data_IF_128518033782
#
_entry.id   IF_128518033782
#
_cell.length_a   1.000
_cell.length_b   1.000
_cell.length_c   1.000
_cell.angle_alpha   90.00
_cell.angle_beta   90.00
_cell.angle_gamma   90.00
#
_symmetry.space_group_name_H-M   'P 1'
#
loop_
_entity.id
_entity.type
_entity.pdbx_description
1 polymer ?
#
# COMPACT_ATOMS: atom_id res chain seq x y z
N UNK A 1 0.56 -34.35 5.90
CA UNK A 1 1.91 -33.93 5.57
C UNK A 1 1.69 -32.36 6.81
N UNK A 2 2.07 -32.20 8.19
CA UNK A 2 1.80 -31.24 9.14
C UNK A 2 2.15 -29.66 8.76
N UNK A 3 1.10 -29.33 8.34
CA UNK A 3 1.04 -28.01 8.15
C UNK A 3 2.09 -27.25 9.62
N UNK A 4 3.28 -26.94 9.20
CA UNK A 4 4.17 -26.57 10.80
C UNK A 4 3.53 -24.95 10.20
N UNK A 5 3.02 -24.59 11.71
CA UNK A 5 2.20 -23.25 12.44
C UNK A 5 3.44 -22.27 12.29
N UNK A 6 3.27 -21.39 11.23
CA UNK A 6 4.10 -20.16 11.13
C UNK A 6 4.02 -19.49 12.13
N UNK A 7 4.53 -19.20 13.35
CA UNK A 7 4.23 -18.43 14.34
C UNK A 7 5.50 -17.40 14.72
N UNK A 8 4.49 -16.38 15.28
CA UNK A 8 5.66 -15.16 15.74
C UNK A 8 6.33 -16.09 17.03
N UNK A 9 7.85 -15.43 17.44
CA UNK A 9 8.27 -15.05 18.64
C UNK A 9 7.67 -14.20 19.08
N UNK A 10 7.37 -14.53 20.79
CA UNK A 10 6.84 -13.79 22.13
C UNK A 10 7.59 -12.65 22.31
N UNK A 11 7.12 -11.31 21.71
CA UNK A 11 7.70 -9.96 22.44
C UNK A 11 8.51 -9.58 21.68
N UNK A 12 8.58 -9.19 19.92
CA UNK A 12 10.00 -8.86 19.44
C UNK A 12 10.81 -7.27 19.59
N UNK A 13 11.93 -8.16 19.57
CA UNK A 13 13.01 -6.90 20.09
C UNK A 13 12.91 -6.05 18.85
N UNK A 14 12.63 -4.86 18.51
CA UNK A 14 12.33 -3.87 17.61
C UNK A 14 14.10 -3.42 17.11
N UNK A 15 14.06 -3.94 15.83
CA UNK A 15 15.38 -3.51 15.14
C UNK A 15 15.85 -1.78 15.51
N UNK A 16 17.23 -2.33 15.97
CA UNK A 16 18.10 -0.58 16.51
C UNK A 16 17.85 0.09 14.77
N UNK A 17 17.78 -0.34 13.68
CA UNK A 17 17.89 0.61 12.51
C UNK A 17 15.93 0.97 11.99
N UNK A 18 15.96 0.27 12.76
CA UNK A 18 13.89 0.91 12.60
C UNK A 18 13.61 2.09 13.88
N UNK A 19 14.27 2.16 14.61
CA UNK A 19 14.00 3.11 15.78
C UNK A 19 15.23 4.19 15.04
N UNK A 20 15.80 4.39 14.44
CA UNK A 20 16.56 5.24 13.38
C UNK A 20 16.17 5.78 12.41
N UNK A 21 15.51 5.34 11.31
CA UNK A 21 15.15 5.88 10.21
C UNK A 21 14.45 6.73 10.39
N UNK A 22 14.74 7.98 9.54
CA UNK A 22 14.35 9.07 9.16
C UNK A 22 12.75 8.48 9.21
N UNK A 23 12.16 10.03 9.82
CA UNK A 23 10.43 9.79 9.09
C UNK A 23 10.36 10.83 7.85
N UNK A 24 9.29 10.25 6.83
CA UNK A 24 8.88 11.02 6.08
C UNK A 24 7.99 12.45 6.49
N UNK A 25 7.81 13.34 5.96
CA UNK A 25 7.08 14.84 6.25
C UNK A 25 5.41 14.36 6.52
N UNK A 26 5.11 14.56 7.28
CA UNK A 26 3.66 14.70 7.87
C UNK A 26 2.57 16.33 7.67
N UNK A 27 1.80 16.02 6.14
CA UNK A 27 1.44 17.69 6.04
C UNK A 27 0.07 17.65 6.57
N UNK A 28 -0.73 18.35 7.28
CA UNK A 28 -2.08 19.11 7.51
C UNK A 28 -2.59 19.88 6.94
N UNK A 29 -3.37 19.91 5.73
CA UNK A 29 -3.83 21.13 4.81
C UNK A 29 -4.98 21.65 6.12
N UNK A 30 -4.94 22.86 5.81
CA UNK A 30 -6.29 23.56 6.22
C UNK A 30 -7.39 23.49 5.39
N UNK A 31 -8.06 23.62 5.43
CA UNK A 31 -9.73 23.23 5.34
C UNK A 31 -9.55 23.94 3.86
N UNK A 32 -9.35 25.26 3.52
CA UNK A 32 -9.20 25.97 2.38
C UNK A 32 -7.76 25.72 1.73
N UNK A 33 -7.02 25.21 1.94
CA UNK A 33 -6.40 24.33 1.28
C UNK A 33 -6.06 23.07 0.55
N UNK A 34 -6.87 22.25 1.24
CA UNK A 34 -7.79 21.11 1.27
C UNK A 34 -8.76 21.28 -0.34
N UNK A 35 -8.95 22.00 -0.37
CA UNK A 35 -10.26 22.51 -1.43
C UNK A 35 -9.69 22.24 -3.03
N UNK A 36 -8.07 22.29 -3.32
CA UNK A 36 -7.78 22.09 -4.50
C UNK A 36 -6.53 21.36 -4.15
N UNK A 37 -6.38 19.76 -4.57
CA UNK A 37 -5.48 18.99 -4.17
C UNK A 37 -4.33 19.00 -5.12
N UNK A 38 -4.43 19.61 -6.45
CA UNK A 38 -3.57 19.82 -7.26
C UNK A 38 -2.54 20.93 -6.75
N UNK A 39 -3.11 22.01 -6.50
CA UNK A 39 -2.10 23.18 -5.65
C UNK A 39 -1.31 23.08 -4.63
N UNK A 40 -2.19 22.32 -3.84
CA UNK A 40 -1.66 22.09 -2.56
C UNK A 40 -0.24 20.43 -2.40
N UNK A 41 -0.68 19.91 -3.41
CA UNK A 41 0.60 19.10 -3.97
C UNK A 41 1.53 20.04 -4.33
N UNK A 42 1.33 21.07 -5.34
CA UNK A 42 2.64 21.24 -6.03
C UNK A 42 3.13 22.37 -4.52
N UNK A 43 2.02 23.01 -3.57
CA UNK A 43 2.69 23.71 -2.66
C UNK A 43 3.70 22.94 -1.90
N UNK A 44 3.55 21.26 -1.93
CA UNK A 44 4.70 20.65 -0.75
C UNK A 44 5.56 19.90 -1.68
N UNK A 45 5.36 20.37 -2.68
CA UNK A 45 6.52 19.39 -3.72
C UNK A 45 7.98 19.65 -3.15
N UNK A 46 8.36 20.41 -2.92
CA UNK A 46 9.40 20.97 -3.06
C UNK A 46 10.26 20.44 -1.84
N UNK A 47 9.08 20.22 -0.86
CA UNK A 47 9.83 19.50 0.70
C UNK A 47 10.15 17.99 0.59
N UNK A 48 8.64 17.66 -0.02
CA UNK A 48 8.38 16.47 -0.39
C UNK A 48 9.12 15.11 -0.89
N UNK A 49 9.69 15.73 -2.08
CA UNK A 49 10.48 15.61 -2.92
C UNK A 49 11.96 14.59 -2.70
N UNK A 50 12.12 15.17 -1.74
CA UNK A 50 13.77 15.22 -0.69
C UNK A 50 13.46 14.14 0.39
N UNK A 51 12.24 13.47 0.07
CA UNK A 51 11.90 12.23 0.95
C UNK A 51 11.75 11.45 0.01
N UNK A 52 10.96 11.46 -1.29
CA UNK A 52 9.93 10.70 -1.98
C UNK A 52 9.11 10.41 -1.83
N UNK A 53 8.68 10.01 -0.76
CA UNK A 53 7.27 10.12 -0.32
C UNK A 53 6.57 11.16 1.01
N UNK A 54 5.30 11.21 1.42
CA UNK A 54 4.93 12.23 1.93
C UNK A 54 3.72 11.65 2.62
N UNK A 55 2.77 11.99 3.63
CA UNK A 55 1.71 11.77 4.47
C UNK A 55 0.93 13.26 4.46
N UNK A 56 -0.24 12.72 3.74
CA UNK A 56 -1.24 14.46 4.32
C UNK A 56 -2.37 13.85 5.01
N UNK A 57 -2.77 14.26 6.20
CA UNK A 57 -3.74 14.06 7.10
C UNK A 57 -4.79 14.81 6.46
N UNK A 58 -5.96 14.43 5.88
CA UNK A 58 -7.46 15.10 5.57
C UNK A 58 -7.99 16.11 6.72
N UNK A 59 -8.15 17.55 6.80
CA UNK A 59 -8.87 18.19 7.85
C UNK A 59 -10.17 17.76 7.84
N UNK A 60 -10.73 16.57 7.21
CA UNK A 60 -12.41 16.41 6.87
C UNK A 60 -12.27 14.56 7.16
N UNK A 61 -13.43 13.98 8.25
CA UNK A 61 -13.33 12.66 8.76
C UNK A 61 -13.56 11.85 6.86
N UNK A 62 -12.93 10.67 6.98
CA UNK A 62 -12.94 9.69 5.92
C UNK A 62 -14.21 9.25 6.50
N UNK A 63 -14.83 8.54 4.99
CA UNK A 63 -16.19 8.22 4.43
C UNK A 63 -16.34 7.21 5.51
N UNK A 64 -17.42 6.65 6.12
CA UNK A 64 -17.70 5.75 7.33
C UNK A 64 -17.17 4.08 6.60
N UNK A 65 -17.18 3.38 7.34
CA UNK A 65 -16.16 2.03 6.96
C UNK A 65 -17.65 1.60 5.71
N UNK A 66 -18.84 1.16 6.57
CA UNK A 66 -19.59 0.59 6.01
C UNK A 66 -20.23 1.13 4.16
N UNK A 67 -20.22 2.90 4.32
CA UNK A 67 -20.20 3.40 3.24
C UNK A 67 -19.21 2.60 1.77
N UNK A 68 -18.06 2.81 2.40
CA UNK A 68 -16.83 2.22 1.53
C UNK A 68 -16.66 0.85 0.86
N UNK A 69 -17.51 0.26 2.35
CA UNK A 69 -17.13 -1.15 1.91
C UNK A 69 -18.48 -1.74 0.78
N UNK A 70 -20.19 -0.38 0.79
CA UNK A 70 -21.27 -0.95 -0.19
C UNK A 70 -20.18 -0.37 -1.48
N UNK A 71 -19.98 1.09 -1.26
CA UNK A 71 -19.02 1.19 -2.69
C UNK A 71 -18.19 0.23 -3.56
N UNK A 72 -17.22 -0.43 -2.48
CA UNK A 72 -16.39 -1.10 -3.04
C UNK A 72 -17.16 -2.23 -3.98
N UNK A 73 -18.35 -3.22 -2.98
CA UNK A 73 -19.24 -3.87 -3.41
C UNK A 73 -19.60 -3.62 -4.35
N UNK A 74 -19.95 -2.45 -4.62
CA UNK A 74 -21.04 -1.85 -6.24
C UNK A 74 -20.26 -1.74 -7.32
N UNK A 75 -18.71 -1.45 -7.31
CA UNK A 75 -17.50 -1.72 -7.82
C UNK A 75 -17.34 -2.92 -8.35
N UNK A 76 -17.69 -3.97 -7.63
CA UNK A 76 -17.21 -5.56 -8.11
C UNK A 76 -18.33 -5.98 -8.77
N UNK A 77 -19.73 -5.47 -8.34
CA UNK A 77 -20.62 -6.20 -8.89
C UNK A 77 -20.88 -5.48 -10.28
N UNK A 78 -20.20 -4.14 -10.73
CA UNK A 78 -20.50 -3.45 -12.27
C UNK A 78 -19.68 -4.82 -12.65
N UNK A 79 -18.46 -4.94 -12.55
CA UNK A 79 -17.47 -5.91 -12.87
C UNK A 79 -17.99 -7.14 -13.38
N UNK A 80 -19.09 -7.91 -12.35
CA UNK A 80 -18.85 -9.29 -12.64
C UNK A 80 -20.19 -9.26 -13.23
N UNK A 81 -21.15 -8.05 -13.78
CA UNK A 81 -22.55 -7.98 -14.27
C UNK A 81 -22.37 -8.00 -16.06
N UNK A 82 -20.57 -7.32 -16.14
CA UNK A 82 -20.02 -7.74 -17.85
C UNK A 82 -19.57 -9.20 -17.92
N UNK A 83 -19.95 -10.10 -16.96
CA UNK A 83 -19.48 -11.14 -17.37
C UNK A 83 -20.64 -12.18 -16.99
N UNK A 84 -20.86 -12.18 -16.03
CA UNK A 84 -22.69 -12.76 -15.02
C UNK A 84 -23.10 -12.49 -14.13
N UNK A 85 -24.24 -12.23 -14.74
CA UNK A 85 -25.20 -11.32 -13.53
C UNK A 85 -25.46 -11.68 -12.27
N UNK A 86 -25.62 -13.26 -12.38
CA UNK A 86 -26.02 -13.97 -10.91
C UNK A 86 -24.50 -14.08 -9.82
N UNK A 87 -23.42 -14.06 -10.33
CA UNK A 87 -22.30 -14.13 -9.35
C UNK A 87 -22.35 -13.27 -8.28
N UNK A 88 -21.71 -13.89 -7.02
CA UNK A 88 -21.42 -12.67 -6.25
C UNK A 88 -20.49 -11.51 -6.24
N UNK A 89 -20.51 -10.28 -5.83
CA UNK A 89 -19.48 -9.31 -6.21
C UNK A 89 -17.85 -9.76 -5.51
N UNK A 90 -17.15 -10.32 -6.33
CA UNK A 90 -16.17 -10.84 -5.64
C UNK A 90 -15.18 -10.92 -6.48
N UNK A 91 -13.41 -10.37 -5.48
CA UNK A 91 -12.56 -10.44 -6.14
C UNK A 91 -11.28 -11.31 -5.84
N UNK A 92 -10.31 -10.98 -7.16
CA UNK A 92 -9.34 -12.27 -7.41
C UNK A 92 -8.44 -11.86 -6.22
N UNK A 93 -7.41 -12.96 -5.16
CA UNK A 93 -6.34 -12.48 -4.77
C UNK A 93 -5.07 -12.82 -5.91
N UNK A 94 -3.88 -13.05 -5.67
CA UNK A 94 -2.47 -13.92 -5.68
C UNK A 94 -1.52 -14.19 -4.60
N UNK A 95 -1.05 -15.31 -4.92
CA UNK A 95 -0.68 -15.55 -3.46
C UNK A 95 1.20 -15.32 -3.59
N UNK A 96 1.69 -14.48 -2.68
CA UNK A 96 2.67 -13.93 -2.39
C UNK A 96 3.42 -14.58 -1.40
N UNK A 97 5.13 -14.79 -1.72
CA UNK A 97 5.01 -15.90 -0.59
C UNK A 97 6.47 -14.57 0.16
N UNK A 98 6.54 -14.58 1.45
CA UNK A 98 7.64 -14.06 2.42
C UNK A 98 8.26 -14.82 3.26
N UNK A 99 9.70 -14.57 2.86
CA UNK A 99 10.59 -15.10 3.28
C UNK A 99 11.73 -16.13 2.23
N UNK A 100 12.53 -16.37 2.30
CA UNK A 100 13.83 -16.92 1.35
C UNK A 100 14.30 -17.98 1.52
N UNK A 101 14.20 -19.03 0.98
CA UNK A 101 14.68 -20.44 1.23
C UNK A 101 16.17 -20.46 0.13
N UNK A 102 17.39 -20.32 0.90
CA UNK A 102 18.30 -20.32 -0.24
C UNK A 102 18.80 -21.45 -1.03
N UNK A 103 18.32 -22.67 0.08
CA UNK A 103 19.01 -24.15 0.02
C UNK A 103 17.95 -24.97 -1.46
N UNK A 104 16.71 -24.88 -1.52
CA UNK A 104 15.94 -25.45 -3.00
C UNK A 104 15.57 -24.40 -3.94
N UNK A 105 15.94 -24.41 -5.01
CA UNK A 105 15.03 -23.55 -6.14
C UNK A 105 14.05 -24.68 -6.16
N UNK A 106 12.78 -23.73 -5.22
CA UNK A 106 11.30 -24.48 -6.14
C UNK A 106 10.81 -23.84 -7.37
N UNK A 107 10.71 -25.13 -8.19
CA UNK A 107 10.36 -24.17 -9.78
C UNK A 107 9.04 -23.68 -9.37
N UNK A 108 8.57 -22.40 -9.82
CA UNK A 108 7.35 -21.83 -9.85
C UNK A 108 6.55 -22.60 -10.38
N UNK A 109 5.38 -23.31 -9.30
CA UNK A 109 4.04 -24.31 -9.43
C UNK A 109 3.12 -23.75 -10.43
N UNK A 110 2.55 -22.68 -9.85
CA UNK A 110 1.67 -21.93 -10.41
C UNK A 110 2.19 -20.30 -10.64
N UNK A 111 1.96 -19.57 -11.92
CA UNK A 111 2.41 -18.23 -12.09
C UNK A 111 1.55 -17.33 -10.61
N UNK A 112 1.87 -16.31 -10.62
CA UNK A 112 1.26 -15.38 -9.74
C UNK A 112 0.16 -14.99 -9.70
N UNK A 113 -0.44 -14.71 -10.95
CA UNK A 113 -1.81 -14.22 -11.72
C UNK A 113 -2.50 -15.11 -11.84
N UNK A 114 -1.85 -16.32 -11.38
CA UNK A 114 -3.08 -17.71 -11.61
C UNK A 114 -3.08 -18.41 -10.00
N UNK A 115 -2.65 -17.86 -9.31
CA UNK A 115 -2.08 -18.84 -7.62
C UNK A 115 -3.33 -18.97 -6.69
N UNK A 116 -4.29 -17.15 -6.70
CA UNK A 116 -5.05 -17.00 -5.74
C UNK A 116 -6.20 -16.89 -6.08
N UNK A 117 -7.47 -17.04 -5.35
CA UNK A 117 -8.95 -17.66 -5.16
C UNK A 117 -9.75 -16.10 -5.02
N UNK A 118 -11.13 -16.42 -5.60
CA UNK A 118 -12.03 -15.71 -5.39
C UNK A 118 -12.93 -15.45 -3.65
N UNK A 119 -12.73 -14.34 -3.47
CA UNK A 119 -13.07 -13.62 -2.25
C UNK A 119 -14.45 -12.73 -2.28
N UNK A 120 -14.99 -12.88 -1.72
CA UNK A 120 -15.86 -11.44 -1.34
C UNK A 120 -15.24 -11.15 0.08
N UNK A 121 -15.47 -9.76 0.53
CA UNK A 121 -14.62 -8.43 1.11
C UNK A 121 -15.04 -9.43 2.82
N UNK A 122 -15.62 -9.70 3.11
CA UNK A 122 -16.66 -11.01 4.38
C UNK A 122 -15.65 -12.40 4.53
N UNK A 123 -15.40 -12.13 3.64
CA UNK A 123 -14.71 -14.09 3.75
C UNK A 123 -13.23 -13.69 3.41
N UNK A 124 -12.47 -12.57 2.76
CA UNK A 124 -11.35 -12.48 3.12
C UNK A 124 -10.86 -11.24 4.19
N UNK A 125 -11.73 -10.45 4.91
CA UNK A 125 -11.30 -10.20 5.77
C UNK A 125 -11.34 -11.13 7.01
N UNK A 126 -12.36 -12.12 7.11
CA UNK A 126 -12.55 -13.61 7.78
C UNK A 126 -11.33 -14.27 7.68
N UNK A 127 -10.55 -14.36 6.84
CA UNK A 127 -9.10 -15.19 6.40
C UNK A 127 -8.00 -14.21 6.91
N UNK A 128 -8.06 -12.82 6.67
CA UNK A 128 -7.14 -12.26 7.34
C UNK A 128 -6.85 -12.02 8.66
N UNK A 129 -7.97 -12.01 9.53
CA UNK A 129 -8.02 -12.24 10.79
C UNK A 129 -7.57 -13.29 10.87
N UNK A 130 -8.01 -14.20 10.45
CA UNK A 130 -7.88 -16.01 11.18
C UNK A 130 -6.52 -15.62 11.21
N UNK A 131 -5.75 -15.60 9.98
CA UNK A 131 -3.81 -15.13 9.85
C UNK A 131 -3.11 -14.70 11.18
N UNK A 132 -3.52 -13.12 11.15
CA UNK A 132 -3.15 -12.37 12.16
C UNK A 132 -3.35 -13.44 13.68
N UNK A 133 -4.36 -13.75 13.42
CA UNK A 133 -5.25 -14.53 15.34
C UNK A 133 -3.69 -15.65 15.71
N UNK A 134 -3.48 -16.22 14.72
CA UNK A 134 -2.62 -17.71 14.45
C UNK A 134 -1.49 -17.13 14.93
N UNK A 135 -1.05 -16.56 13.61
CA UNK A 135 0.67 -15.92 13.66
C UNK A 135 0.79 -15.32 15.30
N UNK A 136 0.15 -14.24 15.35
CA UNK A 136 0.45 -13.88 16.61
C UNK A 136 -0.02 -14.14 17.97
N UNK A 137 0.02 -15.46 18.01
CA UNK A 137 -1.06 -16.32 18.68
C UNK A 137 0.05 -16.77 20.58
N UNK A 138 1.21 -16.89 19.94
CA UNK A 138 1.93 -16.62 20.88
C UNK A 138 2.82 -15.15 21.34
N UNK A 139 2.21 -14.23 20.89
CA UNK A 139 2.77 -13.03 21.25
C UNK A 139 2.01 -12.83 22.42
N UNK A 140 2.74 -11.72 23.52
CA UNK A 140 1.88 -11.46 24.82
C UNK A 140 0.91 -10.51 24.42
N UNK A 141 0.01 -10.62 25.81
CA UNK A 141 -1.84 -10.18 25.34
C UNK A 141 -2.00 -8.81 25.09
N UNK A 142 -0.93 -7.93 25.06
CA UNK A 142 -0.59 -6.38 24.54
C UNK A 142 -0.76 -6.48 22.96
N UNK A 143 -1.62 -5.82 22.77
CA UNK A 143 -1.31 -4.80 21.29
C UNK A 143 0.06 -4.79 21.19
N UNK A 144 0.59 -5.17 19.47
CA UNK A 144 1.78 -5.01 19.40
C UNK A 144 1.89 -3.74 18.93
N UNK A 145 2.71 -2.79 19.03
CA UNK A 145 3.29 -1.23 18.16
C UNK A 145 3.56 -2.08 16.68
N UNK A 146 3.19 -0.73 16.10
CA UNK A 146 3.77 -0.46 14.33
C UNK A 146 5.44 -1.25 14.18
N UNK A 147 6.56 -0.77 15.06
CA UNK A 147 7.18 -1.02 14.77
C UNK A 147 7.74 -2.64 15.04
N UNK A 148 6.96 -3.01 16.05
CA UNK A 148 7.47 -4.72 16.73
C UNK A 148 6.22 -5.42 15.82
N UNK A 149 5.35 -5.17 15.11
CA UNK A 149 4.79 -6.03 13.14
C UNK A 149 5.76 -5.64 12.43
N UNK A 150 6.58 -4.50 12.29
CA UNK A 150 7.81 -4.48 11.18
C UNK A 150 8.35 -5.20 11.26
N UNK A 151 9.31 -5.30 12.55
CA UNK A 151 10.06 -6.32 13.17
C UNK A 151 9.82 -7.83 12.88
N UNK A 152 7.93 -7.87 12.91
CA UNK A 152 8.31 -9.33 12.64
C UNK A 152 8.13 -9.54 10.86
N UNK A 153 7.63 -8.47 10.35
CA UNK A 153 7.94 -8.97 8.97
C UNK A 153 9.21 -8.99 8.47
N UNK A 154 10.04 -7.88 8.78
CA UNK A 154 11.80 -8.08 8.57
C UNK A 154 12.14 -9.76 8.93
N UNK A 155 12.04 -10.10 10.22
CA UNK A 155 12.52 -11.54 10.41
C UNK A 155 11.54 -12.35 9.81
N UNK A 156 10.30 -12.25 9.74
CA UNK A 156 9.68 -13.60 8.19
C UNK A 156 10.21 -13.40 6.89
N UNK A 157 11.17 -12.35 6.43
CA UNK A 157 11.29 -12.08 4.90
C UNK A 157 12.67 -12.70 4.88
N UNK A 158 13.28 -12.91 5.73
CA UNK A 158 14.81 -14.13 6.20
C UNK A 158 14.57 -15.23 6.27
N UNK A 159 13.30 -15.67 6.97
CA UNK A 159 13.33 -16.98 7.97
C UNK A 159 12.64 -18.08 6.76
N UNK A 160 11.88 -18.79 7.59
CA UNK A 160 11.36 -20.46 6.64
C UNK A 160 10.47 -19.35 5.59
N UNK A 161 10.42 -19.86 4.49
CA UNK A 161 9.27 -18.95 3.31
C UNK A 161 7.80 -19.59 3.90
N UNK A 162 6.54 -18.36 4.03
CA UNK A 162 5.15 -19.12 3.55
C UNK A 162 4.59 -18.22 2.57
N UNK A 163 3.28 -18.78 2.23
CA UNK A 163 2.57 -17.43 1.63
C UNK A 163 1.18 -16.95 2.49
N UNK A 164 1.26 -15.68 1.56
CA UNK A 164 0.18 -14.64 2.06
C UNK A 164 -0.40 -14.31 0.80
N UNK A 165 -1.90 -13.42 0.89
CA UNK A 165 -2.50 -13.97 -0.14
C UNK A 165 -3.08 -12.13 -0.11
N UNK A 166 -2.97 -11.56 -1.71
CA UNK A 166 -2.99 -10.09 -1.73
C UNK A 166 -3.78 -9.86 -2.95
N UNK A 167 -4.73 -8.80 -3.05
CA UNK A 167 -5.55 -8.63 -4.26
C UNK A 167 -4.95 -6.72 -5.13
N UNK A 168 -4.27 -7.17 -5.43
CA UNK A 168 -3.86 -5.83 -6.43
C UNK A 168 -4.05 -5.65 -7.60
N UNK A 169 -4.49 -4.16 -7.74
CA UNK A 169 -4.72 -3.72 -9.36
C UNK A 169 -5.96 -3.96 -9.25
N UNK A 170 -6.55 -4.01 -8.84
CA UNK A 170 -8.58 -4.55 -9.05
C UNK A 170 -9.14 -2.86 -9.26
N UNK A 171 -9.77 -2.82 -10.60
CA UNK A 171 -10.62 -1.80 -11.07
C UNK A 171 -11.73 -1.61 -10.43
N UNK A 172 -11.96 -0.21 -9.74
CA UNK A 172 -12.84 -0.01 -8.88
C UNK A 172 -12.63 1.04 -7.78
N UNK A 173 -13.69 1.65 -7.08
CA UNK A 173 -13.46 2.29 -5.67
C UNK A 173 -13.87 2.37 -4.90
N UNK A 174 -13.70 2.63 -3.60
CA UNK A 174 -14.30 2.43 -2.55
C UNK A 174 -14.81 3.78 -2.16
N UNK A 175 -14.51 4.64 -2.76
CA UNK A 175 -14.87 6.23 -2.68
C UNK A 175 -16.41 6.12 -3.46
N UNK A 176 -17.12 7.16 -3.10
CA UNK A 176 -18.94 7.58 -3.53
C UNK A 176 -18.66 7.50 -5.26
N UNK A 177 -19.69 7.06 -6.06
CA UNK A 177 -19.32 7.85 -7.61
C UNK A 177 -19.02 9.02 -7.65
N UNK A 178 -18.45 9.80 -8.86
CA UNK A 178 -18.52 11.36 -9.35
C UNK A 178 -20.25 11.52 -9.45
N UNK A 179 -20.56 12.00 -8.68
CA UNK A 179 -21.96 12.16 -9.36
C UNK A 179 -21.83 13.65 -10.18
N UNK A 180 -22.86 13.95 -11.09
CA UNK A 180 -22.92 15.30 -12.44
C UNK A 180 -23.15 16.65 -10.88
N UNK A 181 -23.27 16.31 -9.53
CA UNK A 181 -23.29 17.65 -8.71
C UNK A 181 -21.59 17.85 -8.53
N UNK A 182 -21.56 19.25 -8.52
CA UNK A 182 -20.06 19.58 -8.33
C UNK A 182 -19.68 19.32 -7.14
N UNK A 183 -18.09 18.88 -6.96
CA UNK A 183 -17.37 18.63 -5.63
C UNK A 183 -18.28 19.30 -4.07
N UNK A 184 -18.22 18.81 -3.21
CA UNK A 184 -18.48 19.93 -1.86
C UNK A 184 -17.39 20.37 -1.31
N UNK A 185 -17.33 21.65 -1.17
CA UNK A 185 -16.11 22.24 -0.59
C UNK A 185 -16.22 21.61 0.97
N UNK A 186 -14.68 21.32 1.05
CA UNK A 186 -14.08 20.57 2.54
C UNK A 186 -14.62 21.55 3.74
N UNK A 187 -15.62 20.96 4.73
CA UNK A 187 -15.85 21.26 6.13
C UNK A 187 -16.15 20.25 7.17
N UNK A 188 -16.90 20.84 8.24
CA UNK A 188 -17.86 19.76 9.31
C UNK A 188 -18.52 18.63 8.83
N UNK A 189 -19.31 18.51 7.73
CA UNK A 189 -19.85 17.66 7.28
C UNK A 189 -19.70 16.98 5.75
N UNK A 190 -18.49 16.92 5.47
CA UNK A 190 -17.95 16.36 4.62
C UNK A 190 -17.01 15.41 4.51
N UNK A 191 -17.18 13.84 3.77
CA UNK A 191 -16.20 13.39 3.86
C UNK A 191 -15.23 13.48 2.79
N UNK A 192 -13.98 13.05 2.99
CA UNK A 192 -13.02 13.02 1.82
C UNK A 192 -13.85 12.97 0.85
N UNK A 193 -14.53 11.64 0.88
CA UNK A 193 -15.36 11.12 -0.38
C UNK A 193 -15.68 12.19 -1.61
N UNK A 194 -16.45 12.86 -0.57
CA UNK A 194 -16.98 13.86 -1.53
C UNK A 194 -16.60 15.19 -1.91
N UNK A 195 -15.08 15.57 -1.42
CA UNK A 195 -14.62 16.54 -1.83
C UNK A 195 -13.60 16.02 -3.72
N UNK A 196 -12.50 17.43 -3.76
CA UNK A 196 -11.97 16.90 -4.81
C UNK A 196 -10.58 15.80 -4.66
N UNK A 197 -10.55 15.68 -3.38
CA UNK A 197 -9.52 14.81 -3.31
C UNK A 197 -10.10 13.29 -3.35
N UNK A 198 -11.54 13.02 -3.74
CA UNK A 198 -11.84 11.79 -4.19
C UNK A 198 -11.15 11.31 -5.38
N UNK A 199 -10.62 10.22 -4.79
CA UNK A 199 -9.42 9.64 -6.56
C UNK A 199 -10.17 9.12 -7.21
N UNK A 200 -11.91 8.90 -7.89
CA UNK A 200 -12.23 8.91 -8.83
C UNK A 200 -12.45 9.92 -9.93
N UNK A 201 -11.73 10.81 -9.10
CA UNK A 201 -12.00 12.55 -9.99
C UNK A 201 -10.23 13.21 -10.22
N UNK A 202 -9.51 12.77 -9.25
CA UNK A 202 -8.45 13.99 -9.02
C UNK A 202 -7.41 13.50 -10.58
N UNK A 203 -7.41 12.52 -11.01
CA UNK A 203 -6.68 12.81 -12.51
C UNK A 203 -7.15 13.76 -13.47
N UNK A 204 -8.43 13.63 -13.15
CA UNK A 204 -9.51 14.66 -14.19
C UNK A 204 -9.03 16.32 -13.00
N UNK A 205 -8.61 16.60 -12.39
CA UNK A 205 -8.88 18.09 -11.03
C UNK A 205 -8.45 19.12 -12.33
N UNK A 206 -8.75 19.97 -12.14
CA UNK A 206 -8.15 21.49 -13.03
C UNK A 206 -6.61 21.25 -12.09
N UNK A 207 -5.38 21.29 -13.17
CA UNK A 207 -4.11 21.59 -12.89
C UNK A 207 -3.71 19.99 -13.14
N UNK A 208 -4.31 19.03 -13.37
CA UNK A 208 -3.52 17.60 -14.07
C UNK A 208 -3.55 17.72 -15.37
N UNK A 209 -2.07 17.30 -16.11
CA UNK A 209 -2.31 16.88 -16.96
C UNK A 209 -3.11 15.68 -17.62
N UNK A 210 -2.97 14.96 -16.75
CA UNK A 210 -3.64 13.65 -17.23
C UNK A 210 -5.53 14.39 -17.38
N UNK A 211 -6.21 14.95 -17.26
CA UNK A 211 -7.55 15.72 -17.58
C UNK A 211 -7.51 15.13 -19.44
N UNK A 212 -6.70 15.59 -20.28
CA UNK A 212 -6.32 15.62 -21.44
C UNK A 212 -6.36 14.24 -22.23
N UNK A 213 -6.05 13.40 -21.30
CA UNK A 213 -6.12 11.63 -21.81
C UNK A 213 -7.67 11.38 -22.39
N UNK A 214 -7.97 11.20 -22.86
CA UNK A 214 -9.38 10.63 -23.82
C UNK A 214 -10.10 9.21 -22.82
N UNK A 215 -8.96 8.53 -23.23
CA UNK A 215 -8.63 7.03 -22.73
C UNK A 215 -8.59 6.50 -21.21
N UNK A 216 -9.91 5.97 -20.55
CA UNK A 216 -9.51 5.31 -19.28
C UNK A 216 -8.55 4.22 -19.20
N UNK A 217 -7.67 4.81 -18.44
CA UNK A 217 -6.43 3.64 -18.15
C UNK A 217 -6.22 3.41 -16.28
N UNK A 218 -6.97 2.30 -16.43
CA UNK A 218 -6.82 1.87 -14.85
C UNK A 218 -5.51 2.08 -14.15
N UNK A 219 -5.74 2.54 -13.23
CA UNK A 219 -3.96 3.22 -12.46
C UNK A 219 -3.55 4.27 -12.26
N UNK A 220 -3.93 4.67 -13.84
CA UNK A 220 -3.79 6.18 -14.26
C UNK A 220 -4.70 7.26 -14.32
N UNK A 221 -5.72 6.84 -14.78
CA UNK A 221 -6.72 8.12 -15.10
C UNK A 221 -7.96 7.38 -14.17
N UNK A 222 -7.71 6.20 -13.83
CA UNK A 222 -8.65 6.04 -12.79
C UNK A 222 -8.42 4.72 -11.81
N UNK A 223 -8.87 5.20 -10.82
CA UNK A 223 -8.28 4.41 -9.49
C UNK A 223 -8.72 3.09 -9.65
N UNK A 224 -6.95 2.30 -9.00
CA UNK A 224 -7.44 0.75 -8.69
C UNK A 224 -7.70 0.64 -6.98
N UNK A 225 -8.30 -0.78 -6.44
CA UNK A 225 -8.28 -1.17 -5.47
C UNK A 225 -7.20 -2.12 -4.97
N UNK A 226 -6.74 -2.11 -3.66
CA UNK A 226 -5.98 -2.83 -2.83
C UNK A 226 -6.65 -3.88 -1.79
N UNK A 227 -6.62 -4.75 -1.86
CA UNK A 227 -7.02 -5.65 -0.13
C UNK A 227 -5.96 -6.87 -0.01
N UNK A 228 -5.64 -6.59 1.25
CA UNK A 228 -4.73 -6.92 1.78
C UNK A 228 -4.48 -7.85 3.05
N UNK A 229 -4.04 -8.85 3.76
CA UNK A 229 -3.66 -9.27 4.84
C UNK A 229 -2.41 -9.09 5.46
N UNK A 230 -1.90 -9.47 7.01
CA UNK A 230 -0.98 -8.71 7.43
C UNK A 230 0.41 -9.47 6.81
N UNK A 231 1.27 -8.96 6.35
CA UNK A 231 2.23 -9.44 5.52
C UNK A 231 2.46 -9.29 4.13
N UNK A 232 1.01 -9.05 3.61
CA UNK A 232 0.73 -8.21 1.95
C UNK A 232 2.24 -7.35 2.21
N UNK A 233 2.61 -7.68 1.04
CA UNK A 233 3.93 -6.70 0.37
C UNK A 233 3.77 -6.19 -1.06
N UNK A 234 4.51 -4.96 -1.25
CA UNK A 234 4.93 -4.59 -2.61
C UNK A 234 6.17 -4.32 -3.11
N UNK A 235 6.66 -5.01 -4.07
CA UNK A 235 8.22 -4.66 -4.34
C UNK A 235 8.44 -3.28 -4.58
N UNK A 236 10.20 -2.97 -4.15
CA UNK A 236 10.67 -1.92 -5.01
C UNK A 236 10.35 -1.47 -6.39
N UNK A 237 9.67 -0.24 -6.53
CA UNK A 237 9.18 0.27 -7.73
C UNK A 237 8.99 1.29 -8.08
N UNK A 238 9.37 1.66 -9.35
CA UNK A 238 9.27 3.18 -9.70
C UNK A 238 7.26 3.13 -10.52
N UNK A 239 6.79 4.95 -10.21
CA UNK A 239 5.58 4.60 -11.03
C UNK A 239 5.60 4.52 -12.22
N UNK A 240 4.66 4.18 -13.43
CA UNK A 240 4.93 4.23 -14.85
C UNK A 240 4.78 6.02 -15.43
N UNK A 241 6.07 6.46 -16.39
CA UNK A 241 6.31 7.52 -16.74
C UNK A 241 6.99 8.25 -15.39
N UNK A 242 7.09 7.95 -14.48
CA UNK A 242 7.66 8.43 -13.28
C UNK A 242 6.13 9.45 -12.76
N UNK A 243 5.20 9.18 -12.76
CA UNK A 243 3.89 9.97 -12.68
C UNK A 243 4.26 10.32 -11.19
N UNK A 244 3.50 10.37 -10.81
CA UNK A 244 3.16 10.70 -9.37
C UNK A 244 1.64 9.67 -8.75
N UNK A 245 2.06 9.27 -7.91
CA UNK A 245 1.39 8.03 -7.45
C UNK A 245 0.61 8.51 -6.08
N UNK A 246 -0.85 8.79 -5.82
CA UNK A 246 -1.39 8.89 -4.63
C UNK A 246 -2.67 7.88 -4.27
N UNK A 247 -1.92 7.85 -2.67
CA UNK A 247 -2.92 6.32 -1.83
C UNK A 247 -3.57 6.76 -1.03
N UNK A 248 -4.59 6.47 -0.97
CA UNK A 248 -5.67 6.43 0.15
C UNK A 248 -6.02 5.33 0.97
N UNK A 249 -5.90 5.13 2.83
CA UNK A 249 -6.11 3.90 3.43
C UNK A 249 -7.77 4.08 3.49
N UNK A 250 -8.21 3.63 3.18
CA UNK A 250 -9.99 3.57 3.66
C UNK A 250 -10.54 3.01 5.09
N UNK A 251 -10.05 1.89 5.03
CA UNK A 251 -9.96 0.90 6.07
C UNK A 251 -9.00 0.30 6.58
N UNK A 252 -8.69 -0.58 7.81
CA UNK A 252 -8.45 -2.01 8.15
C UNK A 252 -6.74 -1.17 9.00
N UNK A 253 -6.23 -2.21 9.30
CA UNK A 253 -4.76 -1.82 9.66
C UNK A 253 -3.83 -1.31 8.90
N UNK A 254 -2.53 -0.61 9.62
CA UNK A 254 -1.65 0.26 9.23
C UNK A 254 -0.85 -0.35 8.36
N UNK A 255 -0.68 0.44 7.15
CA UNK A 255 0.54 0.19 6.05
C UNK A 255 1.87 0.82 6.47
N UNK A 256 2.91 0.27 6.11
CA UNK A 256 4.26 0.73 6.11
C UNK A 256 4.86 0.95 4.86
N UNK A 257 5.10 2.24 4.76
CA UNK A 257 6.04 2.77 3.59
C UNK A 257 7.76 2.44 3.74
N UNK A 258 8.34 2.93 2.71
CA UNK A 258 9.78 3.11 2.48
C UNK A 258 9.26 3.65 1.31
N UNK A 259 10.48 5.14 1.12
CA UNK A 259 10.73 6.21 0.17
C UNK A 259 12.43 5.65 -0.31
N UNK A 260 12.29 6.00 -1.34
CA UNK A 260 13.35 6.80 -2.05
C UNK A 260 13.47 7.65 -2.79
N UNK A 261 13.86 8.86 -2.77
CA UNK A 261 13.86 10.24 -3.28
C UNK A 261 14.56 10.19 -4.79
N UNK A 262 14.06 10.96 -5.78
CA UNK A 262 14.64 10.40 -7.12
C UNK A 262 15.88 10.68 -7.30
N UNK A 263 16.08 11.98 -6.32
CA UNK A 263 18.22 11.87 -6.70
C UNK A 263 19.10 10.49 -6.25
N UNK A 264 18.21 9.44 -5.59
CA UNK A 264 19.15 8.49 -4.93
C UNK A 264 18.63 7.55 -5.91
N UNK A 265 17.84 7.84 -6.79
CA UNK A 265 17.48 5.90 -7.59
C UNK A 265 18.54 5.42 -8.10
N UNK A 266 19.15 6.05 -8.85
CA UNK A 266 20.85 5.82 -10.12
C UNK A 266 21.52 4.89 -8.91
N UNK A 267 21.58 5.36 -7.91
CA UNK A 267 22.61 5.13 -6.47
C UNK A 267 21.90 3.95 -5.79
N UNK A 268 20.71 3.49 -5.80
CA UNK A 268 19.40 2.54 -5.56
C UNK A 268 19.51 1.28 -6.41
N UNK A 269 19.48 1.44 -7.56
CA UNK A 269 19.56 1.08 -8.65
C UNK A 269 20.75 0.31 -8.80
N UNK A 270 21.74 0.87 -8.22
CA UNK A 270 23.24 0.10 -8.36
C UNK A 270 23.81 -0.35 -7.02
N UNK A 271 22.91 -0.56 -5.93
CA UNK A 271 22.88 -1.21 -4.54
C UNK A 271 21.89 -2.93 -5.53
N UNK A 272 21.12 -2.55 -5.48
CA UNK A 272 19.97 -3.66 -6.40
C UNK A 272 20.78 -4.32 -7.39
N UNK A 273 21.61 -3.77 -8.21
CA UNK A 273 22.21 -4.63 -9.08
C UNK A 273 23.47 -5.26 -8.85
N UNK A 274 24.62 -4.91 -7.57
CA UNK A 274 25.29 -5.12 -7.03
C UNK A 274 25.06 -6.57 -6.15
N UNK A 275 24.08 -5.91 -4.88
CA UNK A 275 24.04 -6.83 -3.97
C UNK A 275 22.68 -7.90 -3.92
N UNK A 276 21.81 -7.10 -4.70
CA UNK A 276 20.14 -7.55 -5.17
C UNK A 276 20.47 -8.99 -6.20
N UNK A 277 21.50 -8.67 -7.09
CA UNK A 277 21.72 -9.80 -8.00
C UNK A 277 22.83 -10.45 -8.33
N UNK A 278 24.62 -9.95 -7.93
CA UNK A 278 25.82 -9.63 -8.34
C UNK A 278 26.53 -10.66 -8.07
N UNK A 279 25.93 -11.94 -7.66
CA UNK A 279 27.09 -13.12 -7.97
C UNK A 279 27.22 -14.25 -6.81
N UNK A 280 26.33 -13.91 -5.71
CA UNK A 280 25.77 -14.81 -4.59
C UNK A 280 24.30 -14.50 -4.48
N UNK A 281 23.10 -15.13 -4.04
CA UNK A 281 22.43 -14.91 -3.54
C UNK A 281 22.36 -14.38 -2.19
N UNK A 282 22.90 -13.18 -1.77
CA UNK A 282 22.63 -12.85 -0.46
C UNK A 282 21.64 -12.28 -0.36
N UNK A 283 20.99 -12.37 0.66
CA UNK A 283 19.85 -13.04 0.98
C UNK A 283 19.42 -11.43 1.30
N UNK A 284 17.94 -10.73 1.49
CA UNK A 284 17.20 -9.57 1.21
C UNK A 284 17.90 -8.72 2.96
N UNK A 285 18.98 -9.76 3.80
CA UNK A 285 19.30 -9.09 4.92
C UNK A 285 20.76 -8.22 4.99
N UNK A 286 21.61 -8.83 3.98
CA UNK A 286 22.81 -7.47 3.41
C UNK A 286 22.35 -6.78 2.70
N UNK A 287 21.39 -6.09 2.13
CA UNK A 287 20.36 -5.61 1.35
C UNK A 287 20.30 -4.35 2.13
N UNK A 288 19.90 -4.45 3.79
CA UNK A 288 19.73 -3.48 4.25
C UNK A 288 20.82 -3.10 5.49
N UNK A 289 21.91 -3.78 5.43
CA UNK A 289 23.02 -2.64 6.41
C UNK A 289 24.00 -1.97 5.46
N UNK A 290 23.80 -2.75 3.98
CA UNK A 290 24.93 -2.08 3.41
C UNK A 290 24.54 -0.56 2.80
N UNK A 291 23.70 -0.64 2.07
CA UNK A 291 22.61 0.87 2.05
C UNK A 291 23.07 1.79 3.07
N UNK A 292 22.54 1.52 4.12
CA UNK A 292 22.84 2.49 5.32
C UNK A 292 24.44 2.52 5.25
N UNK A 293 25.46 1.47 5.41
CA UNK A 293 26.49 1.47 4.80
C UNK A 293 27.56 2.13 4.13
N UNK A 294 26.63 2.26 2.75
CA UNK A 294 27.43 2.70 1.61
C UNK A 294 26.71 4.19 1.26
N UNK A 295 26.55 4.96 2.73
CA UNK A 295 25.87 6.71 2.74
C UNK A 295 24.75 6.31 1.42
N UNK A 296 24.35 5.63 0.96
CA UNK A 296 22.88 6.00 0.30
C UNK A 296 21.81 5.77 1.28
N UNK A 297 21.54 6.92 1.68
CA UNK A 297 20.40 7.29 2.77
C UNK A 297 19.01 6.16 2.29
N UNK A 298 18.72 5.78 3.29
CA UNK A 298 17.53 4.89 3.40
C UNK A 298 16.24 6.03 3.96
N UNK A 299 15.56 5.64 2.72
CA UNK A 299 14.40 7.31 3.10
C UNK A 299 13.43 6.80 3.71
N UNK A 300 12.74 7.71 4.53
CA UNK A 300 11.79 8.53 4.62
C UNK A 300 10.65 7.05 5.26
N UNK A 301 10.78 6.12 6.57
CA UNK A 301 9.53 5.57 7.16
C UNK A 301 8.36 6.60 7.13
N UNK A 302 6.71 5.57 7.26
CA UNK A 302 5.92 5.87 7.48
C UNK A 302 5.12 5.06 7.69
N UNK A 303 4.60 4.98 9.33
CA UNK A 303 3.51 3.97 9.59
C UNK A 303 2.11 4.91 9.34
N UNK A 304 1.07 4.32 8.84
CA UNK A 304 0.02 4.91 8.06
C UNK A 304 -1.19 4.40 8.94
N UNK A 305 -2.23 4.96 9.64
CA UNK A 305 -3.64 4.92 9.73
C UNK A 305 -4.71 5.04 9.13
N UNK A 306 -6.29 4.32 8.83
CA UNK A 306 -6.74 4.93 7.90
C UNK A 306 -7.39 6.13 8.06
N UNK A 307 -7.80 6.30 7.21
CA UNK A 307 -8.23 7.73 6.39
C UNK A 307 -7.53 8.74 6.00
N UNK A 308 -6.12 8.53 6.13
CA UNK A 308 -4.87 9.39 6.02
C UNK A 308 -4.58 8.89 3.88
N UNK A 309 -4.07 10.07 3.76
CA UNK A 309 -3.48 10.58 1.80
C UNK A 309 -1.74 10.27 2.04
N UNK A 310 -1.69 9.61 0.74
CA UNK A 310 0.05 9.23 0.81
C UNK A 310 0.21 9.41 -0.35
N UNK A 311 1.69 10.44 -0.79
CA UNK A 311 1.66 10.59 -2.01
C UNK A 311 3.43 9.59 -2.29
N UNK A 312 3.62 9.69 -3.63
CA UNK A 312 4.80 9.17 -4.18
C UNK A 312 5.17 10.33 -4.72
N UNK A 313 6.18 11.20 -4.18
CA UNK A 313 6.98 12.14 -4.93
C UNK A 313 7.94 11.64 -5.98
N UNK A 314 7.23 11.71 -7.59
CA UNK A 314 8.26 11.00 -8.36
C UNK A 314 8.84 12.15 -9.19
#
# INVERSE_FOLDING_TARGET
MASTTVAAEPNPEVFSWLKTLPLAPEYHPTLAEFQDPISYIFKIEKEASRYGICKIVPPVPPPPKKTAIANLTRSLANRAASSNPKSAPTFTTRQQQVGFCPRKPRPVKKPVWQSGEYYTFQEFEAKARAFEKNYLKKSSKKPLSALEIETLFWKASVDKPFSVEYANDMPGSAFVPVSSKKWREAGEAVTVGETAWNMRGISRAKGSLLRFMKEEIPGVTSPMVYVAMMFSWFAWHVEDHDLHSLNYLHMGAGKTWYGVPREAAVAFEEVVRVHGYGGEINPLGEFRATSIKIGIPLFSFLPFCAGKCFISCS
#
